data_IF_696049834663
#
_entry.id   IF_696049834663
#
_cell.length_a   1.000
_cell.length_b   1.000
_cell.length_c   1.000
_cell.angle_alpha   90.00
_cell.angle_beta   90.00
_cell.angle_gamma   90.00
#
_symmetry.space_group_name_H-M   'P 1'
#
loop_
_entity.id
_entity.type
_entity.pdbx_description
1 polymer ?
#
# COMPACT_ATOMS: atom_id res chain seq x y z
N UNK A 1 14.40 -18.40 -13.72
CA UNK A 1 13.87 -17.26 -12.63
C UNK A 1 14.23 -15.90 -12.18
N UNK A 2 12.41 -15.68 -11.84
CA UNK A 2 12.28 -14.23 -11.84
C UNK A 2 13.22 -13.49 -11.22
N UNK A 3 12.61 -12.01 -11.63
CA UNK A 3 13.63 -10.90 -10.61
C UNK A 3 13.58 -10.56 -9.31
N UNK A 4 14.27 -10.75 -8.33
CA UNK A 4 13.91 -10.40 -7.15
C UNK A 4 13.74 -9.22 -6.63
N UNK A 5 12.51 -8.55 -6.37
CA UNK A 5 11.97 -7.21 -6.24
C UNK A 5 11.84 -7.04 -4.48
N UNK A 6 12.09 -5.57 -4.35
CA UNK A 6 11.45 -5.23 -3.21
C UNK A 6 10.66 -4.55 -3.10
N UNK A 7 9.26 -4.92 -2.33
CA UNK A 7 7.84 -4.28 -1.95
C UNK A 7 7.32 -3.87 -0.82
N UNK A 8 6.90 -2.70 -0.74
CA UNK A 8 6.62 -2.38 0.50
C UNK A 8 5.00 -2.33 0.19
N UNK A 9 4.33 -2.82 1.49
CA UNK A 9 2.60 -3.08 1.46
C UNK A 9 2.25 -2.06 2.14
N UNK A 10 1.17 -0.99 2.19
CA UNK A 10 0.97 0.19 2.90
C UNK A 10 -0.75 -0.20 3.17
N UNK A 11 -1.33 -0.20 4.53
CA UNK A 11 -2.34 -0.54 4.32
C UNK A 11 -2.83 -2.10 5.02
N UNK A 12 -1.47 -2.76 4.66
CA UNK A 12 -1.09 -4.32 4.40
C UNK A 12 -1.78 -5.20 5.16
N UNK A 13 -1.70 -4.44 6.73
CA UNK A 13 -2.04 -5.51 7.97
C UNK A 13 -3.11 -6.33 8.17
N UNK A 14 -4.37 -6.29 7.08
CA UNK A 14 -5.53 -6.47 7.33
C UNK A 14 -4.91 -7.92 6.58
N UNK A 15 -6.02 -9.31 6.56
CA UNK A 15 -6.01 -10.31 6.01
C UNK A 15 -5.46 -10.58 4.97
N UNK A 16 -6.25 -9.69 4.11
CA UNK A 16 -5.89 -9.72 2.46
C UNK A 16 -4.11 -9.02 2.01
N UNK A 17 -4.15 -7.83 3.04
CA UNK A 17 -2.44 -7.67 2.44
C UNK A 17 -1.27 -8.65 3.19
N UNK A 18 -1.97 -9.51 4.35
CA UNK A 18 -0.79 -10.51 4.55
C UNK A 18 -0.67 -11.30 4.00
N UNK A 19 -1.87 -12.23 3.29
CA UNK A 19 -1.98 -12.71 2.16
C UNK A 19 -1.15 -12.88 0.93
N UNK A 20 -1.25 -11.54 0.40
CA UNK A 20 -0.56 -11.22 -0.92
C UNK A 20 0.91 -11.09 -0.34
N UNK A 21 0.99 -10.33 0.79
CA UNK A 21 2.76 -10.14 1.49
C UNK A 21 3.36 -11.70 1.13
N UNK A 22 2.33 -12.52 1.52
CA UNK A 22 2.53 -14.25 1.86
C UNK A 22 3.23 -14.92 0.72
N UNK A 23 2.40 -14.46 -0.40
CA UNK A 23 2.25 -14.76 -1.90
C UNK A 23 3.41 -14.38 -2.19
N UNK A 24 4.37 -13.21 -2.40
CA UNK A 24 5.66 -12.34 -2.77
C UNK A 24 7.09 -13.24 -2.38
N UNK A 25 6.84 -13.11 -0.68
CA UNK A 25 7.36 -14.13 -0.01
C UNK A 25 8.10 -15.38 -0.30
N UNK A 26 6.81 -16.07 -0.62
CA UNK A 26 7.16 -17.34 -1.22
C UNK A 26 7.65 -17.49 -3.04
N UNK A 27 7.43 -16.16 -3.39
CA UNK A 27 8.02 -16.02 -4.76
C UNK A 27 9.25 -15.59 -5.00
N UNK A 28 9.99 -15.36 -3.56
CA UNK A 28 11.36 -14.76 -2.96
C UNK A 28 11.54 -13.60 -3.57
N UNK A 29 10.58 -12.60 -2.96
CA UNK A 29 10.74 -11.14 -2.72
C UNK A 29 11.39 -10.89 -1.66
N UNK A 30 11.46 -9.42 -1.59
CA UNK A 30 11.51 -8.97 -0.15
C UNK A 30 11.04 -8.58 0.12
N UNK A 31 9.82 -8.86 1.12
CA UNK A 31 8.28 -7.99 1.73
C UNK A 31 8.17 -7.22 2.78
N UNK A 32 7.91 -6.02 2.88
CA UNK A 32 7.92 -4.97 3.84
C UNK A 32 6.14 -4.59 4.09
N UNK A 33 5.63 -4.57 5.40
CA UNK A 33 4.44 -4.63 5.53
C UNK A 33 4.00 -3.63 6.33
N UNK A 34 3.78 -2.23 6.23
CA UNK A 34 3.04 -1.23 7.19
C UNK A 34 1.49 -1.60 7.42
N UNK A 35 1.57 -0.39 8.07
CA UNK A 35 0.11 -1.04 9.27
C UNK A 35 -1.03 0.46 8.38
N UNK A 36 -1.25 1.06 8.62
CA UNK A 36 -1.89 2.26 8.63
C UNK A 36 -1.32 4.00 8.49
N UNK A 37 -2.08 4.41 7.93
CA UNK A 37 -1.57 5.91 7.07
C UNK A 37 -1.13 5.91 5.83
N UNK A 38 -1.60 6.00 4.78
CA UNK A 38 -0.98 7.17 3.63
C UNK A 38 -0.03 7.91 3.61
N UNK A 39 -0.25 9.03 4.37
CA UNK A 39 0.01 10.32 4.97
C UNK A 39 1.84 10.01 5.93
N UNK A 40 2.06 8.91 6.21
CA UNK A 40 3.34 8.22 7.16
C UNK A 40 4.03 7.71 5.95
N UNK A 41 3.90 8.29 4.40
CA UNK A 41 4.53 6.89 3.83
C UNK A 41 5.58 8.52 3.24
N UNK A 42 5.59 9.67 3.75
CA UNK A 42 6.35 10.52 3.20
C UNK A 42 7.99 10.72 4.53
N UNK A 43 7.33 10.22 6.01
CA UNK A 43 8.00 9.76 6.95
C UNK A 43 9.48 8.37 6.52
N UNK A 44 8.68 7.72 5.42
CA UNK A 44 9.23 6.42 5.23
C UNK A 44 9.57 6.72 3.75
N UNK A 45 9.66 7.66 2.85
CA UNK A 45 9.48 7.81 1.47
C UNK A 45 10.95 7.15 1.14
N UNK A 46 12.28 8.04 1.58
CA UNK A 46 13.25 6.87 1.35
C UNK A 46 13.87 5.63 1.78
N UNK A 47 12.95 5.02 2.85
CA UNK A 47 12.57 3.66 3.09
C UNK A 47 12.31 3.40 2.02
N UNK A 48 10.86 3.82 1.16
CA UNK A 48 10.58 2.86 -0.07
C UNK A 48 10.99 3.59 -1.23
N UNK A 49 11.82 4.24 -1.40
CA UNK A 49 12.36 4.84 -2.72
C UNK A 49 13.09 3.92 -3.26
N UNK A 50 12.93 3.55 -4.71
CA UNK A 50 13.29 2.78 -5.44
C UNK A 50 12.51 0.90 -5.49
N UNK A 51 11.51 0.77 -4.49
CA UNK A 51 10.39 -0.42 -4.59
C UNK A 51 9.77 -0.27 -5.59
N UNK A 52 8.78 -1.11 -5.40
CA UNK A 52 7.15 -1.36 -5.57
C UNK A 52 6.08 -1.26 -4.29
N UNK A 53 5.52 -0.11 -4.84
CA UNK A 53 4.56 0.15 -3.11
C UNK A 53 3.18 -0.56 -3.77
N UNK A 54 2.46 -1.49 -2.62
CA UNK A 54 1.22 -2.10 -3.27
C UNK A 54 0.79 -0.90 -2.44
N UNK A 55 -0.45 0.06 -2.76
CA UNK A 55 -1.37 0.58 -1.46
C UNK A 55 -2.67 -0.31 -1.41
N UNK A 56 -3.08 -0.58 -0.13
CA UNK A 56 -3.91 -1.35 0.46
C UNK A 56 -4.81 -0.71 1.40
N UNK A 57 -4.79 1.03 0.66
CA UNK A 57 -5.57 1.94 1.45
C UNK A 57 -6.58 2.08 0.96
N UNK A 58 -8.02 2.18 1.66
CA UNK A 58 -9.35 2.46 1.31
C UNK A 58 -9.87 3.67 2.35
N UNK A 59 -10.00 4.93 2.03
CA UNK A 59 -10.20 5.70 2.62
C UNK A 59 -11.71 5.46 2.71
N UNK A 60 -12.28 5.44 4.14
CA UNK A 60 -13.62 5.08 4.72
C UNK A 60 -13.69 6.71 6.15
N UNK A 61 -14.74 6.90 5.60
CA UNK A 61 -15.23 7.86 6.73
C UNK A 61 -16.43 7.00 7.63
N UNK A 62 -16.90 7.38 8.62
CA UNK A 62 -17.24 6.19 9.57
C UNK A 62 -18.55 6.77 10.25
N UNK A 63 -20.05 6.42 10.33
CA UNK A 63 -20.87 7.06 11.16
C UNK A 63 -21.78 6.13 11.94
N UNK A 64 -22.55 6.66 12.39
CA UNK A 64 -23.60 5.67 13.11
C UNK A 64 -24.26 4.64 12.41
N UNK A 65 -24.57 4.69 11.54
CA UNK A 65 -24.86 3.50 10.00
C UNK A 65 -22.95 2.61 9.93
N UNK A 66 -22.47 2.96 10.09
CA UNK A 66 -21.05 2.32 10.11
C UNK A 66 -19.89 3.13 9.34
N UNK A 67 -19.03 2.20 8.43
CA UNK A 67 -17.81 2.69 7.14
C UNK A 67 -19.02 2.82 6.04
N UNK A 68 -18.67 3.92 5.52
CA UNK A 68 -18.64 4.40 4.27
C UNK A 68 -17.74 5.04 3.31
N UNK A 69 -17.81 5.07 1.91
CA UNK A 69 -16.62 5.18 0.99
C UNK A 69 -16.76 6.79 1.11
N UNK A 70 -15.01 7.45 1.41
CA UNK A 70 -15.10 8.86 0.87
C UNK A 70 -14.74 9.31 -0.75
N UNK A 71 -15.74 10.10 -1.21
CA UNK A 71 -15.16 10.38 -1.84
C UNK A 71 -14.09 11.27 -2.60
N UNK A 72 -13.09 10.84 -3.07
CA UNK A 72 -11.82 11.71 -2.94
C UNK A 72 -11.43 12.32 -4.44
N UNK A 73 -10.76 13.13 -4.36
CA UNK A 73 -10.47 14.46 -6.13
C UNK A 73 -9.48 12.86 -6.36
N UNK A 74 -9.02 12.47 -5.94
CA UNK A 74 -7.70 11.33 -6.25
C UNK A 74 -7.79 9.29 -5.42
N UNK A 75 -6.92 8.93 -6.21
CA UNK A 75 -7.16 7.23 -4.80
C UNK A 75 -6.03 7.78 -4.21
N UNK A 76 -6.40 7.05 -3.23
CA UNK A 76 -5.15 6.96 -1.84
C UNK A 76 -3.50 5.87 -3.18
N UNK A 77 -3.31 5.60 -3.93
CA UNK A 77 -2.72 5.20 -4.66
C UNK A 77 -1.64 6.13 -5.24
N UNK A 78 -2.78 7.42 -5.83
CA UNK A 78 -2.16 8.42 -6.39
C UNK A 78 -1.48 9.60 -5.84
N UNK A 79 -2.07 9.55 -4.50
CA UNK A 79 -1.40 10.38 -3.35
C UNK A 79 -0.16 9.87 -2.73
N UNK A 80 -0.12 8.44 -2.58
CA UNK A 80 1.38 7.81 -2.16
C UNK A 80 2.27 7.87 -2.69
N UNK A 81 2.19 8.20 -4.29
CA UNK A 81 2.66 8.13 -5.69
C UNK A 81 3.68 9.38 -5.30
N UNK A 82 2.57 10.66 -5.26
CA UNK A 82 3.02 12.20 -4.90
C UNK A 82 4.03 11.78 -3.24
N UNK A 83 4.01 11.09 -2.83
CA UNK A 83 4.69 11.24 -1.51
C UNK A 83 5.72 10.55 -1.36
N UNK A 84 6.15 9.35 -2.66
CA UNK A 84 7.13 8.75 -3.25
C UNK A 84 7.64 8.43 -4.18
N UNK A 85 7.65 9.90 -5.26
CA UNK A 85 8.10 9.34 -6.47
C UNK A 85 8.61 8.59 -7.09
N UNK A 86 9.81 8.27 -6.25
CA UNK A 86 11.06 7.57 -6.59
C UNK A 86 10.77 5.99 -6.65
N UNK A 87 9.77 5.55 -6.14
CA UNK A 87 8.03 4.46 -6.10
C UNK A 87 7.71 4.28 -7.10
N UNK A 88 7.69 2.74 -7.64
CA UNK A 88 6.66 2.94 -8.58
C UNK A 88 5.12 2.35 -7.47
N UNK A 89 4.11 3.27 -7.57
CA UNK A 89 2.95 2.59 -6.44
C UNK A 89 1.88 2.19 -7.62
N UNK A 90 1.48 1.17 -7.04
CA UNK A 90 0.46 0.33 -7.35
C UNK A 90 -0.90 0.19 -6.40
N UNK A 91 -2.37 0.69 -7.13
CA UNK A 91 -3.28 0.01 -5.92
C UNK A 91 -3.76 -0.96 -6.05
N UNK A 92 -4.02 -2.06 -4.78
CA UNK A 92 -5.03 -2.71 -4.56
C UNK A 92 -5.98 -2.63 -4.90
N UNK A 93 -6.94 -3.26 -5.68
CA UNK A 93 -8.62 -2.89 -5.95
C UNK A 93 -9.22 -4.03 -4.71
N UNK A 94 -9.95 -3.53 -3.41
CA UNK A 94 -11.04 -4.37 -3.05
C UNK A 94 -12.30 -4.12 -3.48
N UNK A 95 -12.92 -5.12 -3.48
CA UNK A 95 -14.04 -5.64 -4.35
C UNK A 95 -14.86 -5.62 -2.64
#
# INVERSE_FOLDING_TARGET
>A
MGERLTIAVIGGTGPQGRGLAYRFALAQHDVALGSRDAGRASEKADQLAGKIVISWVNPLGFDRAGPFGLVLEESAAQEAQRLVPSARVVGAPTR
#
